data_IF_419966962041
#
_entry.id   IF_419966962041
#
_cell.length_a   1.000
_cell.length_b   1.000
_cell.length_c   1.000
_cell.angle_alpha   90.00
_cell.angle_beta   90.00
_cell.angle_gamma   90.00
#
_symmetry.space_group_name_H-M   'P 1'
#
loop_
_entity.id
_entity.type
_entity.pdbx_description
1 polymer ?
#
# COMPACT_ATOMS: atom_id res chain seq x y z
N UNK A 1 15.03 36.64 -5.59
CA UNK A 1 13.93 36.95 -6.96
C UNK A 1 12.98 35.92 -7.46
N UNK A 2 12.13 35.99 -6.87
CA UNK A 2 11.33 34.99 -7.34
C UNK A 2 10.99 34.96 -9.26
N UNK A 3 11.23 34.18 -10.33
CA UNK A 3 10.92 34.95 -11.26
C UNK A 3 9.15 34.79 -11.82
N UNK A 4 8.95 36.04 -12.42
CA UNK A 4 7.02 36.22 -12.23
C UNK A 4 7.31 35.13 -13.88
N UNK A 5 6.15 34.11 -12.92
CA UNK A 5 5.76 33.22 -14.26
C UNK A 5 4.61 33.87 -15.14
N UNK A 6 5.26 33.91 -16.46
CA UNK A 6 4.73 34.63 -17.85
C UNK A 6 3.20 33.95 -17.60
N UNK A 7 2.79 32.88 -17.64
CA UNK A 7 1.12 32.23 -17.91
C UNK A 7 0.79 33.20 -17.17
N UNK A 8 0.92 32.98 -15.51
CA UNK A 8 -0.09 34.30 -14.37
C UNK A 8 -0.41 35.58 -14.69
N UNK A 9 0.91 36.15 -15.78
CA UNK A 9 0.53 37.38 -16.39
C UNK A 9 -0.10 37.44 -17.45
N UNK A 10 -0.49 36.42 -17.82
CA UNK A 10 -1.18 36.65 -19.42
C UNK A 10 -2.89 36.34 -19.53
N UNK A 11 -3.29 37.24 -20.13
CA UNK A 11 -4.52 37.24 -20.23
C UNK A 11 -5.21 35.92 -20.96
N UNK A 12 -4.42 34.98 -21.38
CA UNK A 12 -4.67 33.67 -21.21
C UNK A 12 -4.54 32.79 -20.16
N UNK A 13 -4.26 33.16 -18.74
CA UNK A 13 -4.35 32.18 -17.91
C UNK A 13 -5.47 31.88 -17.51
N UNK A 14 -6.78 32.32 -17.61
CA UNK A 14 -7.78 31.71 -17.06
C UNK A 14 -8.34 30.23 -17.86
N UNK A 15 -7.82 30.22 -19.50
CA UNK A 15 -7.79 29.30 -20.19
C UNK A 15 -7.36 28.51 -20.10
N UNK A 16 -5.81 28.79 -19.88
CA UNK A 16 -4.99 27.66 -19.86
C UNK A 16 -5.37 26.57 -18.37
N UNK A 17 -5.49 27.49 -17.32
CA UNK A 17 -6.31 26.68 -15.94
C UNK A 17 -7.35 25.88 -15.89
N UNK A 18 -8.11 26.25 -16.80
CA UNK A 18 -9.56 25.92 -17.35
C UNK A 18 -9.27 24.59 -17.99
N UNK A 19 -8.80 24.58 -18.54
CA UNK A 19 -7.81 23.09 -19.63
C UNK A 19 -7.48 22.23 -18.52
N UNK A 20 -6.41 22.59 -18.08
CA UNK A 20 -5.35 21.96 -16.89
C UNK A 20 -6.65 21.45 -15.65
N UNK A 21 -7.23 22.12 -15.34
CA UNK A 21 -8.36 22.05 -14.45
C UNK A 21 -9.47 20.73 -14.77
N UNK A 22 -9.25 20.86 -16.48
CA UNK A 22 -10.47 20.19 -17.09
C UNK A 22 -9.77 18.64 -17.25
N UNK A 23 -8.48 18.37 -16.90
CA UNK A 23 -7.37 17.17 -16.37
C UNK A 23 -7.20 17.11 -18.59
N UNK A 24 -7.13 18.61 -18.90
CA UNK A 24 -6.19 18.09 -20.27
C UNK A 24 -5.15 18.28 -19.75
N UNK A 25 -3.91 17.63 -20.89
CA UNK A 25 -3.01 17.13 -20.95
C UNK A 25 -1.89 18.32 -21.08
N UNK A 26 -0.21 18.65 -20.65
CA UNK A 26 0.08 20.11 -20.65
C UNK A 26 0.35 19.91 -22.05
N UNK A 27 0.49 18.68 -23.07
CA UNK A 27 0.90 18.97 -24.66
C UNK A 27 -0.33 19.34 -25.47
N UNK A 28 -1.48 18.79 -24.91
CA UNK A 28 -2.44 19.33 -25.50
C UNK A 28 -3.05 20.84 -24.96
N UNK A 29 -2.68 21.13 -24.10
CA UNK A 29 -2.60 23.27 -23.73
C UNK A 29 -1.93 23.12 -24.45
N UNK A 30 -0.87 23.01 -24.99
CA UNK A 30 0.74 23.82 -25.26
C UNK A 30 -0.09 23.75 -26.52
N UNK A 31 -0.39 22.76 -27.40
CA UNK A 31 -0.57 22.98 -29.00
C UNK A 31 -1.63 24.16 -28.73
N UNK A 32 -2.76 24.15 -27.74
CA UNK A 32 -3.85 24.94 -28.17
C UNK A 32 -3.17 26.32 -27.93
N UNK A 33 -2.00 26.54 -27.53
CA UNK A 33 -1.59 27.86 -26.78
C UNK A 33 -0.02 28.26 -27.22
N UNK A 34 0.19 27.91 -28.42
CA UNK A 34 1.68 28.00 -28.91
C UNK A 34 2.23 29.27 -28.43
N UNK A 35 1.96 30.08 -27.76
CA UNK A 35 2.97 31.86 -27.04
C UNK A 35 3.26 30.78 -26.03
N UNK A 36 3.22 29.66 -25.61
CA UNK A 36 3.79 29.73 -24.22
C UNK A 36 4.44 27.90 -24.38
N UNK A 37 5.88 27.83 -24.15
CA UNK A 37 6.46 26.50 -24.41
C UNK A 37 6.26 25.66 -23.09
N UNK A 38 6.27 23.96 -23.42
CA UNK A 38 5.77 23.10 -22.98
C UNK A 38 6.90 23.26 -21.55
N UNK A 39 8.00 24.04 -21.13
CA UNK A 39 7.83 23.80 -19.82
C UNK A 39 7.80 25.20 -19.00
N UNK A 40 7.09 26.36 -19.78
CA UNK A 40 6.47 27.06 -19.15
C UNK A 40 4.75 26.50 -18.67
N UNK A 41 4.36 25.52 -19.64
CA UNK A 41 3.02 25.53 -18.75
C UNK A 41 3.19 24.61 -17.71
N UNK A 42 4.11 23.62 -17.89
CA UNK A 42 4.48 22.52 -16.96
C UNK A 42 5.38 23.02 -15.72
N UNK A 43 5.56 24.25 -15.58
CA UNK A 43 6.08 24.82 -14.70
C UNK A 43 4.78 25.53 -13.76
N UNK A 44 4.39 26.77 -14.83
CA UNK A 44 2.64 26.87 -13.99
C UNK A 44 1.97 25.99 -13.46
N UNK A 45 1.59 24.86 -13.83
CA UNK A 45 0.95 23.64 -13.45
C UNK A 45 1.19 23.22 -12.20
N UNK A 46 2.82 23.15 -11.80
CA UNK A 46 3.14 22.54 -10.79
C UNK A 46 2.79 23.40 -9.37
N UNK A 47 3.51 24.71 -9.77
CA UNK A 47 3.47 25.88 -8.94
C UNK A 47 2.24 26.68 -8.21
N UNK A 48 1.31 26.48 -9.23
CA UNK A 48 -0.11 27.61 -9.29
C UNK A 48 -1.64 26.77 -9.60
N UNK A 49 -1.50 25.80 -10.53
CA UNK A 49 -2.64 25.03 -11.05
C UNK A 49 -2.85 24.41 -9.83
N UNK A 50 -1.71 23.53 -9.78
CA UNK A 50 -1.82 21.88 -8.57
C UNK A 50 -2.00 22.72 -7.25
N UNK A 51 -1.50 23.90 -6.68
CA UNK A 51 -2.02 24.38 -4.94
C UNK A 51 -3.40 25.12 -5.26
N UNK A 52 -4.11 25.17 -6.51
CA UNK A 52 -5.40 25.45 -6.20
C UNK A 52 -6.52 24.36 -6.39
N UNK A 53 -6.11 23.09 -6.96
CA UNK A 53 -6.53 21.84 -7.18
C UNK A 53 -6.97 21.95 -6.23
N UNK A 54 -5.30 21.37 -4.75
CA UNK A 54 -5.64 21.19 -3.53
C UNK A 54 -6.33 21.52 -2.99
N UNK A 55 -6.52 23.02 -2.71
CA UNK A 55 -7.51 23.79 -2.53
C UNK A 55 -8.85 23.70 -2.33
N UNK A 56 -8.97 23.39 -3.78
CA UNK A 56 -10.99 23.03 -4.34
C UNK A 56 -10.92 21.73 -3.83
N UNK A 57 -10.31 20.42 -3.44
CA UNK A 57 -10.48 19.36 -3.13
C UNK A 57 -10.49 19.51 -1.77
N UNK A 58 -9.78 19.74 -0.74
CA UNK A 58 -9.59 20.51 0.72
C UNK A 58 -11.22 20.96 0.96
N UNK A 59 -11.68 21.68 -0.14
CA UNK A 59 -13.30 22.62 0.02
C UNK A 59 -13.94 21.79 -0.16
N UNK A 60 -14.12 21.14 -0.88
CA UNK A 60 -14.98 19.99 -1.58
C UNK A 60 -16.26 19.81 -0.90
N UNK A 61 -16.99 20.62 -0.11
CA UNK A 61 -18.11 19.66 1.16
C UNK A 61 -18.79 18.54 0.51
N UNK A 62 -18.36 17.45 1.76
CA UNK A 62 -18.97 16.24 1.28
C UNK A 62 -17.93 15.05 0.54
N UNK A 63 -16.22 15.68 0.46
CA UNK A 63 -15.29 14.61 0.02
C UNK A 63 -15.16 14.46 1.56
N UNK A 64 -15.84 13.49 2.06
CA UNK A 64 -14.87 12.76 3.25
C UNK A 64 -13.55 12.10 3.26
N UNK A 65 -12.84 12.36 3.72
CA UNK A 65 -11.22 11.45 3.84
C UNK A 65 -11.39 9.88 3.68
N UNK A 66 -12.78 9.27 4.27
CA UNK A 66 -12.75 8.22 3.33
C UNK A 66 -13.20 8.18 2.13
N UNK A 67 -13.73 8.70 1.53
CA UNK A 67 -14.30 8.51 0.21
C UNK A 67 -12.62 8.81 -0.69
N UNK A 68 -11.36 10.19 -0.48
CA UNK A 68 -10.28 10.29 -1.11
C UNK A 68 -9.60 8.48 -0.87
N UNK A 69 -9.55 8.03 0.57
CA UNK A 69 -8.79 6.78 0.64
C UNK A 69 -9.30 5.56 -0.62
N UNK A 70 -10.76 5.46 -0.16
CA UNK A 70 -11.28 4.46 -1.06
C UNK A 70 -10.74 5.22 -2.79
N UNK A 71 -10.85 6.16 -3.17
CA UNK A 71 -10.11 6.39 -4.15
C UNK A 71 -9.19 6.42 -4.57
N UNK A 72 -8.04 6.58 -3.44
CA UNK A 72 -6.33 6.27 -4.06
C UNK A 72 -6.53 4.50 -3.89
N UNK A 73 -7.06 3.75 -3.13
CA UNK A 73 -7.04 2.07 -3.25
C UNK A 73 -7.61 2.09 -4.61
N UNK A 74 -8.84 2.59 -4.95
CA UNK A 74 -9.12 2.36 -6.58
C UNK A 74 -8.14 2.71 -7.60
N UNK A 75 -7.45 3.33 -7.20
CA UNK A 75 -6.30 3.61 -8.33
C UNK A 75 -5.68 2.93 -8.26
N UNK A 76 -4.71 2.67 -6.86
CA UNK A 76 -3.48 1.67 -6.80
C UNK A 76 -4.08 0.35 -7.89
N UNK A 77 -5.49 -0.20 -7.02
CA UNK A 77 -6.02 -1.46 -7.90
C UNK A 77 -5.89 -1.46 -9.68
N UNK A 78 -6.27 -0.28 -10.68
CA UNK A 78 -6.37 0.36 -11.83
C UNK A 78 -4.78 0.06 -12.13
N UNK A 79 -3.55 0.45 -11.41
CA UNK A 79 -2.39 0.88 -11.78
C UNK A 79 -1.53 -0.67 -11.67
N UNK A 80 -2.08 -1.71 -11.02
CA UNK A 80 -2.01 -2.91 -10.38
C UNK A 80 -2.63 -3.58 -11.94
N UNK A 81 -3.55 -3.49 -12.38
CA UNK A 81 -4.23 -4.21 -13.62
C UNK A 81 -3.99 -3.64 -15.01
N UNK A 82 -3.31 -2.43 -14.71
CA UNK A 82 -2.67 -2.11 -16.24
C UNK A 82 -1.14 -2.84 -16.05
N UNK A 83 -0.40 -2.79 -14.97
CA UNK A 83 0.94 -3.47 -14.82
C UNK A 83 0.70 -4.86 -15.31
N UNK A 84 0.12 -5.54 -14.98
CA UNK A 84 -0.65 -6.87 -15.13
C UNK A 84 -0.89 -7.30 -16.50
N UNK A 85 -1.56 -6.77 -17.08
CA UNK A 85 -2.13 -6.20 -18.36
C UNK A 85 -0.56 -6.15 -19.20
N UNK A 86 0.66 -5.16 -19.16
CA UNK A 86 1.74 -4.81 -19.63
C UNK A 86 2.53 -5.63 -19.90
N UNK A 87 2.98 -6.69 -18.54
CA UNK A 87 3.26 -7.75 -18.29
C UNK A 87 3.16 -9.03 -19.07
N UNK A 88 1.64 -9.02 -19.10
CA UNK A 88 1.24 -10.39 -20.71
C UNK A 88 1.38 -9.60 -21.49
N UNK A 89 1.21 -8.39 -22.01
CA UNK A 89 1.83 -8.38 -23.68
C UNK A 89 3.09 -8.19 -23.65
N UNK A 90 4.04 -8.54 -22.55
CA UNK A 90 6.15 -8.20 -22.58
C UNK A 90 6.06 -6.80 -23.14
N UNK A 91 5.50 -5.73 -22.83
CA UNK A 91 6.10 -4.37 -22.73
C UNK A 91 6.17 -3.56 -21.56
N UNK A 92 7.79 -3.83 -21.88
CA UNK A 92 8.80 -3.67 -20.62
C UNK A 92 8.44 -2.01 -20.14
N UNK A 93 8.59 -0.90 -21.22
CA UNK A 93 8.00 0.06 -20.75
C UNK A 93 7.41 0.68 -20.47
N UNK A 94 5.70 0.18 -20.68
CA UNK A 94 4.46 -0.03 -20.05
C UNK A 94 4.78 -0.78 -18.98
N UNK A 95 4.97 -1.73 -18.47
CA UNK A 95 4.96 -2.58 -16.76
C UNK A 95 5.95 -1.67 -16.07
N UNK A 96 7.25 -0.93 -16.47
CA UNK A 96 7.91 0.09 -15.41
C UNK A 96 6.98 1.27 -15.11
N UNK A 97 6.27 2.08 -16.40
CA UNK A 97 5.70 3.39 -16.00
C UNK A 97 4.05 2.53 -14.80
N UNK A 98 3.60 1.56 -15.22
CA UNK A 98 2.36 1.34 -14.34
C UNK A 98 3.05 0.89 -13.20
N UNK A 99 4.04 0.41 -12.61
CA UNK A 99 4.81 -0.25 -11.42
C UNK A 99 5.16 1.23 -10.82
N UNK A 100 5.95 2.28 -11.76
CA UNK A 100 6.01 3.35 -11.29
C UNK A 100 4.74 4.31 -10.62
N UNK A 101 3.76 4.51 -10.98
CA UNK A 101 2.41 5.28 -10.41
C UNK A 101 2.28 4.12 -9.57
N UNK A 102 1.77 2.54 -9.74
CA UNK A 102 0.88 2.24 -8.09
C UNK A 102 2.43 2.83 -6.87
N UNK A 103 3.40 2.90 -7.31
CA UNK A 103 4.31 2.82 -6.36
C UNK A 103 3.98 4.87 -5.68
N UNK A 104 4.04 5.41 -6.55
CA UNK A 104 3.34 6.77 -6.57
C UNK A 104 2.49 6.86 -5.99
N UNK A 105 1.12 6.32 -6.19
CA UNK A 105 0.03 6.14 -5.71
C UNK A 105 0.08 5.29 -3.80
N UNK A 106 0.86 4.57 -4.10
CA UNK A 106 0.97 4.01 -2.83
C UNK A 106 1.68 4.62 -1.41
N UNK A 107 2.62 5.51 -2.10
CA UNK A 107 3.14 6.46 -1.12
C UNK A 107 2.42 7.99 -0.58
N UNK A 108 2.00 8.32 -1.59
CA UNK A 108 0.64 9.22 -1.32
C UNK A 108 -0.46 8.80 -0.09
N UNK A 109 -0.91 7.26 -0.39
CA UNK A 109 -1.57 6.76 0.75
C UNK A 109 -1.21 6.95 2.09
N UNK A 110 0.29 6.88 2.02
CA UNK A 110 0.63 6.31 3.45
C UNK A 110 0.75 7.69 4.13
N UNK A 111 1.33 8.80 3.15
CA UNK A 111 1.16 9.95 3.42
C UNK A 111 0.02 10.56 4.05
N UNK A 112 -1.43 10.82 3.19
CA UNK A 112 -2.21 10.80 3.26
C UNK A 112 -3.31 10.40 4.85
N UNK A 113 -2.98 8.77 5.12
CA UNK A 113 -3.46 7.98 6.10
C UNK A 113 -2.66 8.69 7.44
N UNK A 114 -1.51 9.21 7.05
CA UNK A 114 -0.62 9.97 8.73
C UNK A 114 -0.29 8.27 9.15
N UNK A 115 0.11 7.42 8.40
CA UNK A 115 0.68 5.88 8.54
C UNK A 115 2.07 6.29 8.78
N UNK A 116 2.46 6.67 10.06
CA UNK A 116 4.01 6.82 10.19
C UNK A 116 4.25 5.38 10.57
N UNK A 117 5.41 5.02 10.57
CA UNK A 117 6.00 3.40 10.21
C UNK A 117 5.15 2.97 12.36
N UNK A 118 5.02 3.82 12.94
CA UNK A 118 4.47 3.11 14.20
C UNK A 118 2.82 3.14 13.97
N UNK A 119 2.30 3.48 13.33
CA UNK A 119 0.79 3.18 13.38
C UNK A 119 0.61 2.00 11.94
N UNK A 120 1.24 1.71 11.52
CA UNK A 120 1.24 0.53 10.60
C UNK A 120 1.66 -0.69 11.54
N UNK A 121 2.64 -0.45 12.74
CA UNK A 121 2.84 -1.35 13.45
C UNK A 121 2.23 -1.53 14.47
N UNK A 122 1.38 -0.39 14.64
CA UNK A 122 0.00 -0.38 15.83
C UNK A 122 -1.05 -1.59 15.01
N UNK A 123 -1.50 -0.97 14.16
CA UNK A 123 -2.57 -1.67 13.30
C UNK A 123 -2.32 -2.90 13.40
N UNK A 124 -0.25 -3.71 12.76
CA UNK A 124 -0.69 -4.68 12.30
C UNK A 124 -0.36 -5.84 13.84
N UNK A 125 0.07 -5.21 14.95
CA UNK A 125 -0.10 -5.86 16.56
C UNK A 125 -1.34 -6.21 16.93
N UNK A 126 -2.41 -4.70 16.26
CA UNK A 126 -3.74 -5.18 16.52
C UNK A 126 -4.78 -6.13 15.82
N UNK A 127 -4.39 -6.42 14.29
CA UNK A 127 -4.23 -7.62 13.37
C UNK A 127 -4.20 -8.93 13.98
N UNK A 128 -2.99 -8.84 14.37
CA UNK A 128 -2.28 -10.01 15.10
C UNK A 128 -2.80 -10.45 16.66
N UNK A 129 -3.30 -9.42 17.13
CA UNK A 129 -3.97 -9.99 18.61
C UNK A 129 -5.16 -10.41 17.80
N UNK A 130 -6.37 -9.35 17.02
CA UNK A 130 -7.43 -9.92 16.45
C UNK A 130 -7.70 -11.31 16.01
N UNK A 131 -6.34 -11.64 15.02
CA UNK A 131 -6.38 -12.92 14.83
C UNK A 131 -5.92 -13.67 15.43
N UNK A 132 -4.81 -13.83 16.18
CA UNK A 132 -5.08 -14.55 17.47
C UNK A 132 -6.45 -14.88 18.53
N UNK A 133 -7.26 -13.94 18.43
CA UNK A 133 -8.19 -14.34 19.73
C UNK A 133 -9.43 -14.43 18.62
N UNK A 134 -9.14 -14.72 17.49
CA UNK A 134 -10.44 -15.04 16.68
C UNK A 134 -9.76 -16.63 16.08
N UNK A 135 -8.59 -16.68 16.42
CA UNK A 135 -8.02 -18.32 16.31
C UNK A 135 -8.28 -18.91 17.61
N UNK A 136 -8.28 -18.56 18.52
CA UNK A 136 -8.39 -19.58 19.88
C UNK A 136 -9.90 -19.35 20.07
N UNK A 137 -11.09 -18.41 19.65
CA UNK A 137 -12.76 -18.82 19.73
C UNK A 137 -12.71 -19.96 18.86
N UNK A 138 -12.27 -19.91 17.33
CA UNK A 138 -12.15 -20.81 16.08
C UNK A 138 -11.80 -22.28 16.75
N UNK A 139 -10.91 -22.27 18.07
CA UNK A 139 -10.27 -23.41 18.34
C UNK A 139 -11.27 -24.40 19.54
N UNK A 140 -12.02 -23.48 20.34
CA UNK A 140 -12.87 -23.88 21.37
C UNK A 140 -13.83 -24.05 20.70
N UNK A 141 -14.51 -23.40 19.84
CA UNK A 141 -15.79 -24.11 18.69
C UNK A 141 -15.32 -23.57 17.27
N UNK A 142 -15.59 -24.64 17.09
CA UNK A 142 -15.08 -25.33 15.38
C UNK A 142 -16.18 -24.96 14.61
N UNK A 143 -17.50 -24.86 14.70
CA UNK A 143 -18.75 -24.23 14.26
C UNK A 143 -18.55 -22.75 13.66
N UNK A 144 -18.05 -21.91 15.02
CA UNK A 144 -17.92 -20.69 14.58
C UNK A 144 -16.67 -20.79 13.51
N UNK A 145 -15.49 -21.38 13.52
CA UNK A 145 -13.84 -21.23 12.68
C UNK A 145 -14.79 -21.36 11.59
N UNK A 146 -15.69 -22.45 11.10
CA UNK A 146 -16.33 -23.24 9.59
C UNK A 146 -16.99 -21.90 9.14
N UNK A 147 -17.83 -21.14 10.01
CA UNK A 147 -18.76 -20.09 9.51
C UNK A 147 -17.81 -18.88 9.45
N UNK A 148 -16.82 -18.64 10.04
CA UNK A 148 -15.99 -17.23 9.98
C UNK A 148 -15.32 -17.52 8.29
N UNK A 149 -15.12 -18.58 8.12
CA UNK A 149 -14.28 -19.38 6.80
C UNK A 149 -15.22 -18.38 5.52
N UNK A 150 -16.24 -19.25 5.57
CA UNK A 150 -16.84 -18.97 4.59
C UNK A 150 -18.01 -17.23 4.44
N UNK A 151 -17.84 -17.05 5.06
CA UNK A 151 -17.94 -15.00 5.87
C UNK A 151 -16.54 -14.64 4.93
N UNK A 152 -15.49 -14.86 5.50
CA UNK A 152 -14.42 -14.84 4.91
C UNK A 152 -13.97 -14.81 3.22
N UNK A 153 -14.53 -15.76 3.11
CA UNK A 153 -14.26 -16.32 1.55
C UNK A 153 -15.46 -14.91 0.95
N UNK A 154 -16.33 -14.89 1.01
CA UNK A 154 -17.38 -14.28 0.09
C UNK A 154 -16.29 -12.55 0.60
N UNK A 155 -15.73 -11.60 1.72
CA UNK A 155 -15.22 -10.78 1.62
C UNK A 155 -14.39 -10.62 1.32
N UNK A 156 -12.90 -11.25 1.89
CA UNK A 156 -11.87 -11.62 1.72
C UNK A 156 -11.51 -12.73 1.92
N UNK A 157 -10.74 -13.34 0.02
CA UNK A 157 -10.43 -14.69 0.10
C UNK A 157 -9.22 -14.58 0.18
N UNK A 158 -8.32 -13.62 0.47
CA UNK A 158 -7.00 -13.67 0.98
C UNK A 158 -6.80 -14.09 2.22
N UNK A 159 -7.56 -13.81 3.04
CA UNK A 159 -7.69 -13.43 4.78
C UNK A 159 -8.18 -15.38 5.15
N UNK A 160 -9.15 -15.70 4.41
CA UNK A 160 -9.77 -16.89 4.49
C UNK A 160 -9.33 -18.03 4.01
N UNK A 161 -8.41 -18.19 3.09
CA UNK A 161 -6.89 -18.96 2.48
C UNK A 161 -5.87 -19.02 4.25
N UNK A 162 -5.49 -17.73 4.64
CA UNK A 162 -4.65 -17.41 5.78
C UNK A 162 -5.37 -18.65 6.77
N UNK A 163 -6.61 -18.03 7.57
CA UNK A 163 -6.97 -19.28 8.04
C UNK A 163 -7.58 -20.77 8.05
N UNK A 164 -7.34 -21.08 6.84
CA UNK A 164 -7.68 -22.33 6.54
C UNK A 164 -6.34 -23.08 6.66
N UNK A 165 -5.03 -21.71 6.58
CA UNK A 165 -3.76 -22.59 6.19
C UNK A 165 -3.06 -22.75 8.06
N UNK A 166 -3.44 -21.82 8.69
CA UNK A 166 -3.56 -21.45 10.37
C UNK A 166 -4.39 -23.00 10.67
N UNK A 167 -5.44 -23.40 10.98
CA UNK A 167 -6.28 -24.22 10.91
C UNK A 167 -5.65 -25.64 10.94
N UNK A 168 -5.22 -25.54 9.07
CA UNK A 168 -4.38 -26.86 9.39
C UNK A 168 -3.15 -27.41 9.86
N UNK A 169 -2.33 -25.99 9.69
CA UNK A 169 -0.88 -26.29 10.91
C UNK A 169 -1.19 -26.38 12.16
N UNK A 170 -2.09 -26.35 12.60
CA UNK A 170 -2.53 -26.77 14.31
C UNK A 170 -2.95 -27.98 14.64
N UNK A 171 -3.69 -28.38 13.41
CA UNK A 171 -4.66 -29.90 13.55
C UNK A 171 -3.34 -31.13 13.18
N UNK A 172 -1.90 -31.08 12.91
CA UNK A 172 -1.04 -31.29 12.99
C UNK A 172 -0.51 -31.62 14.33
N UNK A 173 -0.81 -33.38 14.59
CA UNK A 173 -0.51 -33.79 15.72
C UNK A 173 0.55 -33.47 16.11
N UNK A 174 0.88 -32.89 17.48
CA UNK A 174 2.16 -32.07 18.22
C UNK A 174 3.37 -33.23 18.07
N UNK A 175 4.44 -33.07 17.28
CA UNK A 175 5.01 -34.23 17.05
C UNK A 175 5.47 -34.17 18.23
N UNK A 176 5.42 -35.64 18.72
CA UNK A 176 5.42 -36.42 19.99
C UNK A 176 6.82 -36.24 20.39
N UNK A 177 7.13 -35.17 21.36
CA UNK A 177 7.93 -35.10 22.11
C UNK A 177 9.02 -36.27 22.31
N UNK A 178 10.04 -36.64 21.62
CA UNK A 178 10.72 -37.45 22.02
C UNK A 178 11.02 -37.60 23.07
N UNK A 179 10.62 -38.28 24.27
CA UNK A 179 11.03 -38.42 25.75
C UNK A 179 12.87 -37.98 25.77
N UNK A 180 12.53 -37.41 26.90
CA UNK A 180 13.89 -37.02 27.45
C UNK A 180 15.56 -37.98 27.03
N UNK A 181 16.03 -38.15 25.93
CA UNK A 181 17.00 -38.80 26.07
C UNK A 181 17.88 -38.65 27.38
N UNK A 182 17.73 -39.64 28.18
CA UNK A 182 18.85 -39.36 29.50
C UNK A 182 20.06 -39.25 29.40
N UNK A 183 20.41 -37.93 29.26
CA UNK A 183 22.28 -37.70 29.19
C UNK A 183 22.74 -38.24 30.02
N UNK A 184 23.23 -39.14 29.82
CA UNK A 184 24.25 -40.09 30.80
C UNK A 184 25.08 -39.26 31.32
N UNK A 185 25.04 -38.47 32.14
CA UNK A 185 26.05 -37.90 32.77
C UNK A 185 27.39 -38.75 32.78
N UNK A 186 28.46 -38.92 31.99
CA UNK A 186 29.59 -39.52 31.86
C UNK A 186 30.94 -38.90 32.64
N UNK A 187 30.37 -38.83 33.77
CA UNK A 187 31.64 -38.06 34.92
C UNK A 187 32.84 -38.98 34.15
N UNK A 188 33.68 -38.04 33.73
CA UNK A 188 35.21 -37.88 32.93
C UNK A 188 36.12 -37.80 34.68
N UNK A 189 36.97 -38.64 35.01
CA UNK A 189 37.91 -38.16 36.24
C UNK A 189 39.01 -37.16 35.50
N UNK A 190 39.41 -36.22 36.36
CA UNK A 190 40.38 -35.58 35.76
C UNK A 190 41.91 -36.28 36.13
N UNK A 191 42.64 -36.40 35.53
CA UNK A 191 43.99 -36.92 35.73
C UNK A 191 45.04 -35.86 36.29
N UNK A 192 45.13 -36.80 37.59
CA UNK A 192 46.29 -36.29 38.38
C UNK A 192 47.40 -35.96 37.93
N UNK A 193 48.09 -34.88 38.13
CA UNK A 193 49.55 -34.28 37.16
C UNK A 193 50.64 -34.62 38.58
N UNK A 194 51.37 -35.27 38.18
CA UNK A 194 53.16 -35.65 38.68
C UNK A 194 53.96 -33.89 39.37
N UNK A 195 53.56 -33.90 40.15
CA UNK A 195 54.91 -32.93 41.06
C UNK A 195 56.45 -33.45 40.47
N UNK A 196 56.83 -32.63 40.36
CA UNK A 196 58.93 -32.24 40.28
C UNK A 196 59.21 -31.65 41.48
#
# INVERSE_FOLDING_TARGET
MAMQCKVCTSSLQGRIDAALLAGETVASVQRAHPSFTDSAIRRHYRNHVQATIISKVANLPGLDTADLVLRLVQLANDAMGVRNQAVAQRNGSATLRAANAELGILRELIQTLGIDDTDVHVYMQEAQALAGAAGAVAQEHPEFGALLIAELRETSPELASGFEALSAARALPKPEQDPPHDIQDTHSPSPTAPRS
#
